data_IF_505994041370
#
_entry.id   IF_505994041370
#
_cell.length_a   1.000
_cell.length_b   1.000
_cell.length_c   1.000
_cell.angle_alpha   90.00
_cell.angle_beta   90.00
_cell.angle_gamma   90.00
#
_symmetry.space_group_name_H-M   'P 1'
#
loop_
_entity.id
_entity.type
_entity.pdbx_description
1 polymer ?
#
# COMPACT_ATOMS: atom_id res chain seq x y z
N UNK A 1 -37.31 53.82 -59.26
CA UNK A 1 -36.95 54.08 -57.70
C UNK A 1 -36.89 53.00 -57.04
N UNK A 2 -35.60 52.43 -57.52
CA UNK A 2 -35.26 51.24 -56.89
C UNK A 2 -34.54 51.06 -55.42
N UNK A 3 -35.50 50.32 -54.16
CA UNK A 3 -34.45 50.56 -53.13
C UNK A 3 -33.95 49.63 -52.89
N UNK A 4 -32.32 49.70 -52.75
CA UNK A 4 -31.12 48.83 -52.04
C UNK A 4 -31.22 48.05 -51.20
N UNK A 5 -31.68 47.08 -50.35
CA UNK A 5 -31.37 46.75 -49.15
C UNK A 5 -29.57 46.05 -49.17
N UNK A 6 -29.14 46.85 -48.29
CA UNK A 6 -27.69 46.19 -48.14
C UNK A 6 -28.05 45.44 -46.56
N UNK A 7 -27.81 44.07 -46.59
CA UNK A 7 -27.95 43.21 -45.82
C UNK A 7 -26.29 42.89 -45.30
N UNK A 8 -26.37 43.64 -44.11
CA UNK A 8 -24.75 42.98 -43.39
C UNK A 8 -24.90 41.63 -42.83
N UNK A 9 -24.06 41.21 -42.97
CA UNK A 9 -23.75 39.70 -42.22
C UNK A 9 -22.62 39.77 -41.08
N UNK A 10 -23.41 39.91 -40.47
CA UNK A 10 -22.40 39.77 -38.77
C UNK A 10 -21.99 38.14 -39.15
N UNK A 11 -20.78 38.16 -38.92
CA UNK A 11 -20.13 37.07 -38.97
C UNK A 11 -20.31 36.76 -37.29
N UNK A 12 -20.73 35.63 -36.78
CA UNK A 12 -20.03 35.70 -35.17
C UNK A 12 -19.18 34.26 -35.27
N UNK A 13 -17.93 34.86 -35.36
CA UNK A 13 -16.93 33.62 -34.91
C UNK A 13 -17.51 33.39 -33.53
N UNK A 14 -17.53 32.04 -32.78
CA UNK A 14 -17.74 31.72 -32.82
C UNK A 14 -16.09 30.90 -31.73
N UNK A 15 -15.35 31.95 -31.21
CA UNK A 15 -14.11 30.93 -30.22
C UNK A 15 -14.91 29.90 -29.81
N UNK A 16 -14.48 28.57 -30.20
CA UNK A 16 -14.53 27.07 -29.22
C UNK A 16 -13.63 27.27 -28.79
N UNK A 17 -13.38 27.99 -27.73
CA UNK A 17 -12.03 27.53 -26.09
C UNK A 17 -12.35 26.18 -26.35
N UNK A 18 -11.88 25.53 -26.90
CA UNK A 18 -11.30 24.15 -26.29
C UNK A 18 -10.38 23.96 -25.27
N UNK A 19 -11.07 23.65 -23.76
CA UNK A 19 -10.66 23.76 -23.03
C UNK A 19 -9.85 21.95 -23.37
N UNK A 20 -8.83 21.80 -23.83
CA UNK A 20 -7.74 21.27 -24.04
C UNK A 20 -7.73 20.34 -22.12
N UNK A 21 -8.44 19.71 -21.36
CA UNK A 21 -7.75 19.13 -20.28
C UNK A 21 -6.21 18.37 -19.96
N UNK A 22 -5.74 19.81 -19.76
CA UNK A 22 -4.21 19.62 -19.60
C UNK A 22 -4.19 18.32 -18.32
N UNK A 23 -3.53 17.02 -19.17
CA UNK A 23 -2.97 15.84 -18.00
C UNK A 23 -2.66 16.75 -17.15
N UNK A 24 -2.93 16.60 -15.93
CA UNK A 24 -2.42 17.13 -14.35
C UNK A 24 -1.39 16.27 -13.83
N UNK A 25 -0.95 14.73 -14.44
CA UNK A 25 -0.01 14.20 -14.31
C UNK A 25 1.00 14.34 -15.17
N UNK A 26 1.97 14.45 -14.15
CA UNK A 26 4.20 14.45 -14.65
C UNK A 26 4.51 13.56 -14.55
N UNK A 27 5.21 12.65 -15.12
CA UNK A 27 6.11 11.50 -15.32
C UNK A 27 7.31 12.36 -14.37
N UNK A 28 7.34 11.27 -13.87
CA UNK A 28 8.74 11.60 -13.03
C UNK A 28 10.05 10.79 -13.35
N UNK A 29 10.87 11.76 -13.88
CA UNK A 29 12.74 11.63 -14.35
C UNK A 29 13.31 11.06 -13.15
N UNK A 30 14.45 10.88 -13.83
CA UNK A 30 15.56 10.65 -13.09
C UNK A 30 16.37 9.34 -13.57
N UNK A 31 16.42 8.81 -12.34
CA UNK A 31 16.49 6.97 -12.38
C UNK A 31 15.84 6.12 -13.40
N UNK A 32 16.32 5.70 -13.87
CA UNK A 32 15.88 4.90 -14.80
C UNK A 32 15.74 3.28 -14.47
N UNK A 33 14.25 3.05 -14.53
CA UNK A 33 14.06 1.66 -13.64
C UNK A 33 13.96 0.97 -14.99
N UNK A 34 14.43 -0.06 -14.48
CA UNK A 34 15.05 -1.56 -15.68
C UNK A 34 13.86 -1.97 -16.85
N UNK A 35 13.69 -2.82 -17.33
CA UNK A 35 12.79 -3.96 -17.55
C UNK A 35 12.80 -5.01 -16.93
N UNK A 36 11.81 -5.32 -16.08
CA UNK A 36 11.42 -6.46 -14.93
C UNK A 36 11.65 -5.63 -13.92
N UNK A 37 11.63 -4.28 -13.74
CA UNK A 37 11.30 -3.77 -12.12
C UNK A 37 9.72 -3.83 -12.01
N UNK A 38 9.72 -3.86 -10.71
CA UNK A 38 8.01 -4.08 -10.09
C UNK A 38 8.13 -4.06 -8.63
N UNK A 39 7.04 -3.73 -8.15
CA UNK A 39 6.76 -3.55 -6.53
C UNK A 39 7.68 -2.45 -5.97
N UNK A 40 6.70 -1.49 -6.76
CA UNK A 40 7.18 -0.18 -5.88
C UNK A 40 6.94 0.08 -4.68
N UNK A 41 7.51 0.92 -3.84
CA UNK A 41 6.63 1.37 -2.33
C UNK A 41 7.88 2.64 -2.22
N UNK A 42 6.38 3.44 -2.16
CA UNK A 42 6.67 5.10 -1.26
C UNK A 42 6.51 5.26 0.14
N UNK A 43 7.35 6.11 0.84
CA UNK A 43 7.43 6.23 2.04
C UNK A 43 7.70 7.96 1.74
N UNK A 44 7.40 9.03 2.67
CA UNK A 44 7.64 10.17 2.78
C UNK A 44 7.68 10.46 4.28
N UNK A 45 8.63 11.58 4.77
CA UNK A 45 8.64 11.69 6.38
C UNK A 45 8.93 13.54 6.11
N UNK A 46 8.38 14.46 6.50
CA UNK A 46 8.77 15.35 5.92
C UNK A 46 9.15 16.08 4.50
N UNK A 47 10.30 16.84 4.14
CA UNK A 47 11.03 17.23 3.31
C UNK A 47 11.64 15.65 2.57
N UNK A 48 11.60 14.88 3.05
CA UNK A 48 12.05 13.58 2.38
C UNK A 48 11.23 12.82 1.82
N UNK A 49 11.49 11.86 0.33
CA UNK A 49 10.47 11.56 -0.32
C UNK A 49 11.26 10.57 -1.09
N UNK A 50 10.95 9.18 -0.68
CA UNK A 50 12.04 7.34 -1.11
C UNK A 50 11.16 6.71 -1.85
N UNK A 51 11.48 6.04 -3.01
CA UNK A 51 11.00 4.67 -3.25
C UNK A 51 12.05 3.71 -3.18
N UNK A 52 11.27 2.68 -2.90
CA UNK A 52 11.92 1.24 -3.60
C UNK A 52 11.40 0.08 -4.33
N UNK A 53 12.23 -0.61 -5.01
CA UNK A 53 11.65 -1.28 -5.51
C UNK A 53 12.93 -2.95 -6.07
N UNK A 54 12.05 -3.82 -6.41
CA UNK A 54 12.83 -4.69 -7.39
C UNK A 54 13.31 -5.01 -8.66
N UNK A 55 14.39 -5.69 -8.96
CA UNK A 55 14.36 -5.48 -10.23
C UNK A 55 15.13 -7.59 -10.46
N UNK A 56 14.88 -7.69 -11.99
CA UNK A 56 14.87 -9.43 -11.54
C UNK A 56 16.21 -9.18 -12.91
N UNK A 57 17.19 -9.90 -12.73
CA UNK A 57 18.63 -9.73 -13.95
C UNK A 57 18.92 -11.32 -13.60
N UNK A 58 18.83 -12.27 -14.70
CA UNK A 58 19.16 -13.06 -14.98
C UNK A 58 18.22 -14.04 -13.78
N UNK A 59 18.81 -14.61 -12.36
CA UNK A 59 18.52 -15.47 -11.53
C UNK A 59 18.64 -14.56 -10.48
N UNK A 60 19.28 -13.51 -10.39
CA UNK A 60 19.19 -12.88 -9.21
C UNK A 60 18.21 -11.29 -9.16
N UNK A 61 17.93 -11.57 -7.90
CA UNK A 61 16.76 -10.29 -7.61
C UNK A 61 17.52 -9.32 -6.67
N UNK A 62 17.26 -7.86 -7.46
CA UNK A 62 17.89 -6.49 -6.38
C UNK A 62 16.76 -5.76 -5.75
N UNK A 63 17.66 -5.39 -4.60
CA UNK A 63 16.79 -4.17 -4.03
C UNK A 63 16.82 -3.16 -4.20
N UNK A 64 16.58 -2.16 -4.84
CA UNK A 64 16.88 -0.66 -5.09
C UNK A 64 16.39 0.24 -3.95
N UNK A 65 16.76 1.49 -3.99
CA UNK A 65 15.95 2.41 -3.11
C UNK A 65 16.73 3.42 -3.87
N UNK A 66 15.72 4.70 -4.29
CA UNK A 66 16.25 6.50 -4.27
C UNK A 66 15.68 7.29 -3.63
N UNK A 67 15.71 8.58 -3.57
CA UNK A 67 15.36 9.85 -3.27
C UNK A 67 14.79 10.57 -4.33
N UNK A 68 14.19 11.76 -3.72
CA UNK A 68 13.45 12.35 -4.79
C UNK A 68 13.78 13.52 -4.54
N UNK A 69 14.53 14.27 -5.20
CA UNK A 69 15.32 15.35 -5.06
C UNK A 69 14.99 16.41 -6.59
N UNK A 70 14.64 17.66 -6.33
CA UNK A 70 14.45 18.36 -7.66
C UNK A 70 13.62 18.04 -9.23
N UNK A 71 12.58 17.34 -8.14
CA UNK A 71 11.41 17.01 -9.47
C UNK A 71 12.13 15.81 -10.23
N UNK A 72 12.83 15.16 -9.43
CA UNK A 72 13.29 13.81 -10.36
C UNK A 72 13.85 12.72 -9.34
N UNK A 73 13.53 11.45 -9.53
CA UNK A 73 14.18 10.16 -8.71
C UNK A 73 15.85 10.27 -8.99
N UNK A 74 16.52 10.47 -7.82
CA UNK A 74 17.97 10.51 -8.05
C UNK A 74 18.74 9.67 -6.65
N UNK A 75 19.82 9.52 -6.49
CA UNK A 75 20.86 8.40 -5.44
C UNK A 75 20.24 7.20 -5.48
N UNK A 76 20.15 6.80 -6.61
CA UNK A 76 19.90 5.07 -7.13
C UNK A 76 20.88 4.48 -6.26
N UNK A 77 20.35 3.89 -4.82
CA UNK A 77 21.53 2.99 -4.21
C UNK A 77 20.93 1.66 -4.00
N UNK A 78 21.92 0.49 -3.91
CA UNK A 78 21.13 -0.96 -3.78
C UNK A 78 20.98 -1.21 -2.18
N UNK A 79 20.23 -1.89 -2.08
CA UNK A 79 19.83 -2.25 -0.64
C UNK A 79 20.40 -3.35 -0.31
N UNK A 80 20.36 -4.38 -1.01
CA UNK A 80 20.82 -5.88 -1.25
C UNK A 80 20.27 -6.30 -2.32
N UNK A 81 20.97 -7.56 -2.82
CA UNK A 81 20.94 -8.42 -3.78
C UNK A 81 20.94 -10.19 -3.60
N UNK A 82 20.55 -10.99 -4.13
CA UNK A 82 20.45 -12.63 -4.04
C UNK A 82 19.71 -13.36 -5.04
N UNK A 83 19.87 -14.43 -4.50
CA UNK A 83 19.00 -15.59 -5.59
C UNK A 83 17.80 -16.17 -4.40
N UNK A 84 17.30 -16.98 -4.68
CA UNK A 84 15.88 -17.91 -3.91
C UNK A 84 15.40 -16.78 -3.03
N UNK A 85 14.85 -15.63 -3.78
CA UNK A 85 13.78 -14.64 -3.25
C UNK A 85 12.50 -15.34 -3.10
N UNK A 86 11.76 -15.30 -2.67
CA UNK A 86 9.58 -14.93 -2.62
C UNK A 86 9.81 -13.89 -3.19
N UNK A 87 9.95 -13.42 -4.67
CA UNK A 87 9.21 -12.41 -4.85
C UNK A 87 7.78 -12.31 -5.78
N UNK A 88 6.65 -11.84 -4.91
CA UNK A 88 5.39 -11.61 -4.46
C UNK A 88 4.98 -10.65 -5.16
N UNK A 89 3.86 -10.40 -6.09
CA UNK A 89 2.99 -9.28 -6.16
C UNK A 89 2.28 -8.66 -5.13
N UNK A 90 1.95 -9.82 -3.94
CA UNK A 90 1.05 -9.26 -2.97
C UNK A 90 1.86 -9.04 -1.59
N UNK A 91 2.55 -9.71 -1.68
CA UNK A 91 3.75 -9.75 -0.55
C UNK A 91 5.09 -8.75 -0.98
N UNK A 92 5.65 -8.13 -0.72
CA UNK A 92 6.07 -6.91 -1.62
C UNK A 92 7.32 -6.28 -0.65
N UNK A 93 8.65 -6.05 -1.02
CA UNK A 93 9.36 -5.09 0.03
C UNK A 93 8.85 -4.01 0.39
N UNK A 94 8.94 -3.25 1.42
CA UNK A 94 8.67 -1.98 1.62
C UNK A 94 10.16 -1.31 2.73
N UNK A 95 9.79 -0.27 2.37
CA UNK A 95 10.91 1.07 2.92
C UNK A 95 10.07 2.01 3.94
N UNK A 96 11.03 1.81 5.19
CA UNK A 96 11.02 3.18 6.09
C UNK A 96 11.58 4.32 6.21
N UNK A 97 11.41 5.20 6.38
CA UNK A 97 12.33 6.60 7.41
C UNK A 97 12.26 6.92 8.42
N UNK A 98 13.17 7.11 9.56
CA UNK A 98 13.08 7.30 11.33
C UNK A 98 14.00 8.66 10.73
N UNK A 99 13.43 9.77 10.58
CA UNK A 99 13.97 10.67 10.51
C UNK A 99 14.86 11.22 11.78
N UNK A 100 14.53 10.87 12.86
CA UNK A 100 14.99 11.53 14.19
C UNK A 100 16.45 10.80 13.99
N UNK A 101 16.45 9.20 14.06
CA UNK A 101 17.31 8.94 14.32
C UNK A 101 18.24 8.60 13.06
N UNK A 102 17.57 9.28 11.83
CA UNK A 102 18.53 9.21 10.62
C UNK A 102 18.63 7.96 10.28
N UNK A 103 17.68 6.53 10.22
CA UNK A 103 17.71 5.36 9.91
C UNK A 103 16.45 4.84 8.70
N UNK A 104 16.73 4.27 8.27
CA UNK A 104 16.06 3.64 6.98
C UNK A 104 15.84 1.69 7.64
N UNK A 105 14.89 1.36 7.27
CA UNK A 105 14.53 0.09 7.60
C UNK A 105 13.79 -0.51 5.78
N UNK A 106 14.44 -1.95 5.62
CA UNK A 106 13.68 -2.05 4.30
C UNK A 106 14.06 -3.92 4.56
N UNK A 107 12.95 -4.52 3.93
CA UNK A 107 13.11 -6.18 3.54
C UNK A 107 12.84 -6.77 2.67
N UNK A 108 13.40 -7.93 2.46
CA UNK A 108 12.94 -8.57 1.66
C UNK A 108 12.71 -10.56 1.66
N UNK A 109 12.03 -10.99 0.95
CA UNK A 109 11.67 -12.50 1.59
C UNK A 109 12.93 -13.52 0.91
N UNK A 110 13.19 -14.26 1.72
CA UNK A 110 13.95 -15.35 1.36
C UNK A 110 13.66 -16.67 1.51
N UNK A 111 13.73 -17.71 0.48
CA UNK A 111 13.01 -18.82 0.69
C UNK A 111 13.67 -19.84 1.94
N UNK A 112 12.97 -20.37 2.73
CA UNK A 112 13.96 -21.28 3.77
C UNK A 112 13.71 -22.43 3.06
N UNK A 113 12.89 -23.19 2.26
CA UNK A 113 13.00 -24.61 1.74
C UNK A 113 12.42 -24.24 0.19
N UNK A 114 12.24 -25.53 -0.33
CA UNK A 114 12.10 -25.77 -1.13
C UNK A 114 10.46 -25.69 -1.98
N UNK A 115 9.14 -25.76 -0.86
CA UNK A 115 8.08 -25.53 -0.61
C UNK A 115 7.76 -23.87 -0.84
N UNK A 116 6.59 -23.76 -1.34
CA UNK A 116 6.29 -22.18 -2.37
C UNK A 116 6.01 -21.27 -0.95
N UNK A 117 5.39 -21.55 -0.30
CA UNK A 117 4.77 -21.07 0.95
C UNK A 117 6.33 -21.25 2.13
N UNK A 118 7.38 -21.37 2.20
CA UNK A 118 8.13 -21.49 3.11
C UNK A 118 9.57 -20.56 2.90
N UNK A 119 9.16 -19.57 3.61
CA UNK A 119 9.98 -17.79 3.13
C UNK A 119 10.17 -17.50 4.34
N UNK A 120 11.41 -16.73 4.94
CA UNK A 120 11.67 -15.63 6.16
C UNK A 120 11.70 -14.41 5.86
N UNK A 121 11.43 -13.49 6.67
CA UNK A 121 11.66 -12.28 6.51
C UNK A 121 13.15 -11.94 7.26
N UNK A 122 14.03 -11.42 5.72
CA UNK A 122 15.20 -10.88 5.75
C UNK A 122 15.22 -9.47 6.04
N UNK A 123 15.16 -8.50 6.96
CA UNK A 123 15.50 -7.30 6.70
C UNK A 123 16.87 -6.48 6.62
N UNK A 124 17.14 -4.91 6.46
CA UNK A 124 18.07 -4.68 6.06
C UNK A 124 17.99 -3.17 6.82
N UNK A 125 19.06 -2.68 7.58
CA UNK A 125 18.87 -1.26 8.08
C UNK A 125 20.39 -0.67 7.64
N UNK A 126 19.62 0.87 7.42
CA UNK A 126 20.35 1.69 6.99
C UNK A 126 20.87 2.88 8.15
N UNK A 127 22.01 2.81 7.71
CA UNK A 127 22.59 3.75 9.05
C UNK A 127 24.16 4.33 8.44
N UNK A 128 24.45 5.49 8.88
CA UNK A 128 25.81 6.14 8.72
C UNK A 128 26.47 6.04 7.77
N UNK A 129 25.27 6.43 6.45
CA UNK A 129 25.41 6.33 5.54
C UNK A 129 25.65 4.71 4.32
N UNK A 130 25.33 4.00 5.12
CA UNK A 130 24.98 2.31 4.37
C UNK A 130 24.38 1.58 5.30
N UNK A 131 23.76 0.95 4.01
CA UNK A 131 22.75 -0.47 4.45
C UNK A 131 23.83 -2.06 5.06
N UNK A 132 23.38 -2.41 5.79
CA UNK A 132 23.43 -3.87 6.59
C UNK A 132 22.43 -4.62 6.19
N UNK A 133 22.92 -6.02 6.11
CA UNK A 133 22.14 -7.21 5.97
C UNK A 133 21.97 -7.33 7.38
N UNK A 134 20.82 -7.76 7.91
CA UNK A 134 20.22 -8.29 9.16
C UNK A 134 19.52 -9.35 9.07
N UNK A 135 19.54 -10.41 9.80
CA UNK A 135 18.97 -11.43 9.98
C UNK A 135 17.26 -11.55 9.77
N UNK A 136 16.68 -12.63 10.36
CA UNK A 136 15.21 -12.66 10.02
C UNK A 136 14.50 -11.46 11.26
N UNK A 137 13.71 -10.52 10.81
CA UNK A 137 12.81 -10.24 11.56
C UNK A 137 12.17 -11.22 12.65
N UNK A 138 11.21 -12.12 12.13
CA UNK A 138 11.10 -13.13 13.32
C UNK A 138 12.07 -14.37 14.36
N UNK A 139 11.18 -14.56 15.65
CA UNK A 139 12.21 -15.24 16.10
C UNK A 139 11.89 -16.96 16.15
N UNK A 140 11.45 -18.05 15.26
CA UNK A 140 11.40 -19.11 15.08
C UNK A 140 12.17 -19.31 13.98
N UNK A 141 12.38 -20.77 13.77
CA UNK A 141 12.81 -21.61 13.18
C UNK A 141 11.87 -22.55 11.86
N UNK A 142 10.93 -22.15 11.95
CA UNK A 142 9.92 -22.94 11.62
C UNK A 142 10.00 -22.69 9.77
N UNK A 143 9.86 -23.73 8.84
CA UNK A 143 10.13 -23.44 7.58
C UNK A 143 8.63 -23.70 6.99
N UNK A 144 7.99 -22.29 7.61
CA UNK A 144 6.61 -21.68 6.88
C UNK A 144 6.36 -20.43 6.63
N UNK A 145 5.52 -20.00 6.30
CA UNK A 145 5.22 -18.46 5.48
C UNK A 145 5.48 -18.04 6.86
N UNK A 146 6.10 -16.47 6.31
CA UNK A 146 6.54 -15.22 7.27
C UNK A 146 6.49 -14.18 5.89
N UNK A 147 5.35 -13.32 6.24
CA UNK A 147 5.59 -12.50 5.39
C UNK A 147 4.50 -11.01 5.23
N UNK A 148 3.86 -10.40 4.49
CA UNK A 148 3.04 -9.30 4.50
C UNK A 148 3.75 -8.48 5.32
N UNK A 149 4.69 -8.04 5.40
CA UNK A 149 5.59 -6.73 6.06
C UNK A 149 5.07 -5.55 6.23
N UNK A 150 4.73 -5.01 7.17
CA UNK A 150 4.48 -3.53 7.26
C UNK A 150 5.19 -2.66 8.18
N UNK A 151 6.04 -1.77 8.42
CA UNK A 151 6.63 -0.92 9.02
C UNK A 151 6.06 0.21 9.34
N UNK A 152 6.99 1.02 10.40
CA UNK A 152 6.63 2.66 10.29
C UNK A 152 7.54 3.14 11.49
N UNK A 153 7.92 4.03 11.52
CA UNK A 153 8.83 4.98 12.66
C UNK A 153 8.12 5.01 13.99
N UNK A 154 8.98 4.46 15.00
CA UNK A 154 8.54 4.51 16.11
C UNK A 154 9.32 5.15 17.28
N UNK A 155 9.44 6.10 17.96
CA UNK A 155 10.69 6.53 19.01
C UNK A 155 11.65 6.71 18.33
N UNK A 156 12.70 6.31 18.52
CA UNK A 156 13.75 6.23 17.62
C UNK A 156 14.18 5.31 16.60
N UNK A 157 13.31 4.15 17.16
CA UNK A 157 13.35 3.11 15.67
C UNK A 157 12.44 3.12 14.72
N UNK A 158 11.69 1.64 15.16
CA UNK A 158 10.70 1.48 14.04
C UNK A 158 9.82 0.60 14.85
N UNK A 159 8.36 0.40 14.55
CA UNK A 159 7.53 -1.08 14.78
C UNK A 159 7.70 -1.31 13.54
N UNK A 160 7.47 -2.79 13.50
CA UNK A 160 7.21 -4.02 12.43
C UNK A 160 5.50 -4.95 12.66
N UNK A 161 5.23 -5.06 11.88
CA UNK A 161 3.98 -6.17 12.04
C UNK A 161 3.92 -7.18 10.80
N UNK A 162 4.01 -8.69 10.78
CA UNK A 162 3.60 -9.67 9.41
C UNK A 162 2.81 -10.49 9.70
N UNK A 163 2.42 -11.17 9.00
CA UNK A 163 1.89 -12.10 8.70
C UNK A 163 2.69 -13.57 9.19
N UNK A 164 2.34 -14.46 10.30
CA UNK A 164 3.44 -15.42 10.61
C UNK A 164 2.92 -17.25 10.41
N UNK A 165 3.52 -17.87 9.93
CA UNK A 165 2.76 -19.34 9.81
C UNK A 165 3.46 -20.19 10.93
N UNK A 166 4.13 -19.84 11.62
CA UNK A 166 4.75 -20.51 12.30
C UNK A 166 3.68 -21.82 13.18
N UNK A 167 2.59 -21.47 13.14
CA UNK A 167 1.12 -22.43 13.51
C UNK A 167 0.63 -23.22 12.36
N UNK A 168 1.22 -22.78 11.25
CA UNK A 168 0.54 -23.68 10.36
C UNK A 168 0.92 -25.26 9.83
N UNK A 169 0.65 -26.13 9.29
CA UNK A 169 1.21 -27.23 8.93
C UNK A 169 0.68 -27.54 7.22
N UNK A 170 1.82 -27.76 6.61
CA UNK A 170 2.09 -28.34 5.35
C UNK A 170 1.76 -29.43 5.40
N UNK A 171 1.77 -30.53 5.67
CA UNK A 171 1.77 -31.86 5.91
C UNK A 171 -0.06 -32.26 5.91
N UNK A 172 -0.76 -31.13 6.73
CA UNK A 172 -2.20 -31.46 6.24
C UNK A 172 -2.69 -30.48 5.39
N UNK A 173 -2.55 -30.22 4.38
CA UNK A 173 -3.71 -28.94 2.91
C UNK A 173 -4.73 -28.82 3.39
N UNK A 174 -5.48 -27.77 3.30
CA UNK A 174 -6.91 -27.32 3.70
C UNK A 174 -7.67 -27.66 1.88
N UNK A 175 -8.23 -27.63 1.78
CA UNK A 175 -9.54 -27.96 0.43
C UNK A 175 -8.86 -26.90 -0.70
N UNK A 176 -8.13 -25.68 -0.29
CA UNK A 176 -8.09 -24.32 -1.12
C UNK A 176 -6.29 -24.19 -1.54
N UNK A 177 -5.81 -25.48 -0.88
CA UNK A 177 -3.98 -26.08 -1.27
C UNK A 177 -3.42 -25.19 -0.07
N UNK A 178 -3.82 -24.48 0.44
CA UNK A 178 -3.36 -23.57 1.92
C UNK A 178 -2.89 -24.94 3.13
N UNK A 179 -1.71 -24.37 4.13
CA UNK A 179 -1.30 -25.22 4.70
C UNK A 179 -2.56 -25.35 6.16
N UNK A 180 -2.79 -26.36 6.68
CA UNK A 180 -3.92 -26.27 7.58
C UNK A 180 -2.95 -25.59 9.22
N UNK A 181 -3.81 -25.07 9.58
CA UNK A 181 -4.07 -24.08 11.30
C UNK A 181 -3.54 -22.69 10.72
N UNK A 182 -4.07 -22.05 11.52
CA UNK A 182 -3.55 -20.38 11.69
C UNK A 182 -2.66 -19.79 11.38
N UNK A 183 -2.68 -18.74 10.66
CA UNK A 183 -1.50 -17.97 10.34
C UNK A 183 -2.11 -16.91 11.65
N UNK A 184 -0.81 -16.10 12.33
CA UNK A 184 -0.70 -15.10 13.06
C UNK A 184 -0.48 -13.62 12.73
N UNK A 185 -1.11 -12.93 13.03
CA UNK A 185 -0.28 -11.40 13.04
C UNK A 185 0.80 -11.07 14.30
N UNK A 186 2.03 -11.14 14.35
CA UNK A 186 2.71 -10.36 15.03
C UNK A 186 4.00 -9.11 14.46
N UNK A 187 4.35 -8.56 16.00
CA UNK A 187 4.91 -7.90 15.79
C UNK A 187 6.02 -7.45 16.60
N UNK A 188 7.01 -6.62 16.20
CA UNK A 188 8.76 -6.21 17.35
C UNK A 188 8.53 -5.14 16.98
N UNK A 189 9.33 -4.52 17.55
CA UNK A 189 9.84 -3.16 17.30
C UNK A 189 11.76 -3.25 17.28
N UNK A 190 12.12 -2.57 16.68
CA UNK A 190 13.54 -2.27 15.91
C UNK A 190 13.84 -1.14 16.52
N UNK A 191 15.18 -0.91 17.15
CA UNK A 191 16.24 0.05 18.01
C UNK A 191 16.54 0.84 16.52
N UNK A 192 17.41 2.29 16.86
CA UNK A 192 17.98 2.90 16.05
C UNK A 192 19.32 1.91 16.04
N UNK A 193 20.07 0.92 16.29
CA UNK A 193 20.83 0.41 15.89
C UNK A 193 20.44 -1.09 15.49
N UNK A 194 19.28 -1.15 14.99
CA UNK A 194 18.74 -2.27 14.13
C UNK A 194 18.76 -3.35 14.57
N UNK A 195 18.47 -3.45 16.10
CA UNK A 195 18.11 -4.68 17.11
C UNK A 195 16.84 -4.43 17.03
N UNK A 196 16.08 -6.38 16.71
CA UNK A 196 14.84 -6.59 16.64
C UNK A 196 14.68 -6.89 18.64
N UNK A 197 13.43 -6.37 19.03
CA UNK A 197 13.11 -6.24 20.57
C UNK A 197 11.42 -6.52 20.44
N UNK A 198 11.12 -7.06 22.02
CA UNK A 198 9.55 -7.26 22.09
C UNK A 198 8.42 -7.40 20.97
N UNK A 199 8.95 -9.11 20.90
CA UNK A 199 8.25 -10.20 19.44
C UNK A 199 6.54 -9.77 20.41
N UNK A 200 5.71 -9.77 20.04
CA UNK A 200 4.48 -9.95 20.40
C UNK A 200 3.36 -10.77 19.58
N UNK A 201 2.83 -11.67 20.29
CA UNK A 201 1.42 -11.81 19.32
C UNK A 201 0.42 -11.01 19.26
N UNK A 202 -0.37 -10.67 18.18
CA UNK A 202 -1.27 -9.52 18.12
C UNK A 202 -2.56 -10.16 17.57
N UNK A 203 -2.51 -11.00 17.28
CA UNK A 203 -3.77 -11.72 16.99
C UNK A 203 -3.35 -13.35 16.19
N UNK A 204 -3.93 -14.66 16.86
CA UNK A 204 -3.63 -15.81 16.88
C UNK A 204 -4.48 -16.68 15.54
N UNK A 205 -5.29 -15.91 14.36
CA UNK A 205 -6.09 -16.64 13.39
C UNK A 205 -6.36 -15.06 12.74
N UNK A 206 -5.67 -15.35 11.23
CA UNK A 206 -5.83 -14.19 10.23
C UNK A 206 -5.71 -14.47 9.33
N UNK A 207 -6.37 -13.71 7.94
CA UNK A 207 -5.86 -14.11 6.81
C UNK A 207 -4.81 -14.18 6.31
N UNK A 208 -4.58 -15.34 5.80
CA UNK A 208 -3.07 -15.63 5.47
C UNK A 208 -2.50 -15.15 4.58
N UNK A 209 -2.94 -13.87 3.45
CA UNK A 209 -2.48 -13.56 2.36
C UNK A 209 -3.17 -12.29 1.81
N UNK A 210 -3.22 -11.65 2.86
CA UNK A 210 -3.54 -10.36 3.01
C UNK A 210 -2.36 -8.83 3.22
N UNK A 211 -2.07 -8.38 2.74
CA UNK A 211 -1.25 -6.98 3.35
C UNK A 211 -1.79 -6.38 5.25
N UNK A 212 -0.87 -6.40 5.65
CA UNK A 212 -1.00 -5.45 6.94
C UNK A 212 -0.52 -4.39 6.53
N UNK A 213 -1.52 -3.15 7.48
CA UNK A 213 -0.42 -1.76 7.29
C UNK A 213 -0.60 -1.51 8.75
N UNK A 214 0.59 -0.67 9.26
CA UNK A 214 0.50 0.00 10.77
C UNK A 214 1.09 1.33 10.03
N UNK A 215 0.66 2.32 11.14
CA UNK A 215 0.83 3.53 11.41
C UNK A 215 1.12 3.78 12.98
N UNK A 216 1.58 5.47 13.27
CA UNK A 216 2.04 5.94 14.56
C UNK A 216 1.09 7.10 14.51
N UNK A 217 0.12 6.54 15.49
CA UNK A 217 -0.97 8.12 16.13
C UNK A 217 -0.69 8.27 17.01
N UNK A 218 0.33 10.08 17.50
CA UNK A 218 0.61 10.44 18.64
C UNK A 218 1.04 9.43 19.39
N UNK A 219 2.30 9.03 18.86
CA UNK A 219 2.93 7.99 19.64
C UNK A 219 2.32 6.97 19.73
N UNK A 220 1.13 5.93 19.38
CA UNK A 220 0.83 5.00 19.48
C UNK A 220 0.78 4.18 18.54
N UNK A 221 1.46 3.17 17.88
CA UNK A 221 1.31 2.26 17.08
C UNK A 221 0.00 1.53 16.85
N UNK A 222 -0.97 1.60 15.30
CA UNK A 222 -1.65 1.05 15.53
C UNK A 222 -1.58 0.36 13.98
N UNK A 223 -1.85 -1.32 14.18
CA UNK A 223 -1.73 -2.29 13.13
C UNK A 223 -3.46 -2.47 12.58
N UNK A 224 -3.67 -2.25 11.27
CA UNK A 224 -4.90 -2.91 10.27
C UNK A 224 -4.51 -4.38 9.77
N UNK A 225 -5.35 -5.32 9.64
CA UNK A 225 -5.32 -6.28 8.88
C UNK A 225 -6.29 -6.58 8.57
N UNK A 226 -6.81 -7.85 7.43
CA UNK A 226 -8.08 -8.58 7.97
C UNK A 226 -7.68 -9.95 8.56
N UNK A 227 -8.87 -10.09 9.31
CA UNK A 227 -9.16 -10.93 10.12
C UNK A 227 -9.48 -12.21 9.39
N UNK A 228 -9.57 -13.14 10.02
CA UNK A 228 -10.35 -14.61 10.17
C UNK A 228 -11.03 -15.40 11.17
N UNK A 229 -11.90 -15.86 11.00
CA UNK A 229 -12.99 -16.09 12.20
C UNK A 229 -12.98 -17.94 11.77
N UNK A 230 -13.19 -18.72 12.49
CA UNK A 230 -13.54 -19.79 12.01
C UNK A 230 -14.52 -20.33 11.43
N UNK A 231 -15.55 -19.10 10.91
CA UNK A 231 -16.78 -19.31 9.86
C UNK A 231 -16.44 -19.24 8.68
N UNK A 232 -14.54 -18.64 8.58
CA UNK A 232 -14.17 -17.51 7.08
C UNK A 232 -14.81 -16.55 6.99
N UNK A 233 -15.13 -16.00 8.30
CA UNK A 233 -15.28 -14.46 7.97
C UNK A 233 -14.30 -13.63 8.19
N UNK A 234 -14.07 -12.44 7.06
CA UNK A 234 -13.09 -11.86 7.07
C UNK A 234 -13.20 -10.72 6.89
N UNK A 235 -13.07 -9.67 8.11
CA UNK A 235 -13.67 -8.60 7.94
C UNK A 235 -12.41 -7.48 8.13
N UNK A 236 -12.33 -6.45 8.61
CA UNK A 236 -11.12 -5.56 8.90
C UNK A 236 -10.86 -5.26 10.54
N UNK A 237 -9.42 -6.01 11.09
CA UNK A 237 -9.33 -5.69 12.59
C UNK A 237 -8.45 -4.57 12.60
N UNK A 238 -8.82 -4.18 13.90
CA UNK A 238 -7.56 -3.08 14.30
C UNK A 238 -7.33 -3.62 15.20
N UNK A 239 -5.83 -3.31 16.14
CA UNK A 239 -5.48 -3.71 17.24
C UNK A 239 -4.26 -2.26 17.46
N UNK A 240 -3.87 -1.58 19.12
CA UNK A 240 -3.56 -0.39 19.12
C UNK A 240 -2.56 -1.10 20.33
N UNK A 241 -1.18 -0.32 20.08
CA UNK A 241 -0.04 -0.54 21.06
C UNK A 241 -0.43 -0.22 22.30
N UNK A 242 -1.12 -0.44 23.34
CA UNK A 242 -1.15 0.61 24.55
C UNK A 242 -0.39 0.43 25.87
N UNK A 243 0.24 1.24 26.28
CA UNK A 243 1.32 0.73 27.96
C UNK A 243 2.21 -0.70 28.19
N UNK A 244 2.61 -0.89 26.56
CA UNK A 244 3.47 -1.99 26.23
C UNK A 244 2.75 -3.27 25.82
N UNK A 245 1.42 -3.45 25.59
CA UNK A 245 0.59 -4.65 25.08
C UNK A 245 -0.33 -3.90 23.98
N UNK A 246 -0.70 -5.41 23.11
CA UNK A 246 -1.58 -4.80 21.87
C UNK A 246 -2.59 -5.07 22.73
N UNK A 247 -3.66 -4.44 22.12
CA UNK A 247 -5.16 -4.34 22.76
C UNK A 247 -5.80 -5.58 22.11
N UNK A 248 -6.62 -5.96 22.61
CA UNK A 248 -7.43 -7.36 21.93
C UNK A 248 -8.24 -6.49 20.52
N UNK A 249 -7.55 -7.39 19.38
CA UNK A 249 -8.33 -6.71 18.12
C UNK A 249 -10.00 -6.38 18.39
N UNK A 250 -10.24 -5.55 17.00
CA UNK A 250 -11.45 -5.29 17.17
C UNK A 250 -11.91 -4.80 15.59
N UNK A 251 -12.97 -5.66 15.05
CA UNK A 251 -13.38 -5.43 13.81
C UNK A 251 -13.62 -3.83 13.93
N UNK A 252 -13.28 -3.23 12.91
CA UNK A 252 -13.85 -1.96 12.36
C UNK A 252 -15.22 -1.57 11.82
N UNK A 253 -15.31 -2.50 10.75
CA UNK A 253 -16.71 -2.66 10.58
C UNK A 253 -17.46 -4.05 9.98
N UNK A 254 -18.49 -4.50 10.69
CA UNK A 254 -18.96 -5.52 10.21
C UNK A 254 -19.58 -5.94 8.90
N UNK A 255 -18.80 -5.97 7.81
CA UNK A 255 -18.97 -6.77 6.22
C UNK A 255 -19.57 -7.62 5.86
N UNK A 256 -19.56 -8.93 7.04
CA UNK A 256 -19.80 -9.97 7.25
C UNK A 256 -19.46 -11.02 6.04
N UNK A 257 -18.52 -10.48 5.61
CA UNK A 257 -17.56 -11.00 4.56
C UNK A 257 -17.45 -12.44 4.76
N UNK A 258 -17.71 -13.44 4.22
CA UNK A 258 -17.81 -14.99 4.35
C UNK A 258 -17.20 -15.17 2.94
N UNK A 259 -15.56 -15.62 2.90
CA UNK A 259 -14.93 -16.20 1.64
C UNK A 259 -14.19 -17.60 2.20
N UNK A 260 -14.42 -18.45 1.98
CA UNK A 260 -13.61 -19.34 1.82
C UNK A 260 -12.31 -19.73 1.15
N UNK A 261 -11.36 -18.52 1.26
CA UNK A 261 -10.20 -18.03 -0.10
C UNK A 261 -9.59 -17.47 0.33
N UNK A 262 -8.63 -17.03 -0.50
CA UNK A 262 -7.32 -15.70 -0.57
C UNK A 262 -8.34 -14.37 -1.26
N UNK A 263 -8.72 -13.63 -0.37
CA UNK A 263 -8.83 -12.49 -1.32
C UNK A 263 -7.90 -11.55 -2.15
N UNK A 264 -6.83 -11.68 -1.27
CA UNK A 264 -5.31 -10.82 -1.41
C UNK A 264 -5.29 -8.96 -1.75
N UNK A 265 -6.29 -8.86 -0.54
CA UNK A 265 -6.76 -7.66 -0.44
C UNK A 265 -6.62 -6.88 1.22
N UNK A 266 -5.60 -6.60 0.96
CA UNK A 266 -5.41 -6.27 2.73
C UNK A 266 -6.00 -4.48 3.07
N UNK A 267 -6.10 -4.30 4.08
CA UNK A 267 -6.60 -2.64 4.35
C UNK A 267 -5.03 -1.83 4.25
N UNK A 268 -5.68 -0.52 4.16
CA UNK A 268 -4.70 0.53 4.11
C UNK A 268 -5.09 1.46 5.51
N UNK A 269 -4.17 1.64 6.22
CA UNK A 269 -4.08 2.81 7.42
C UNK A 269 -3.20 4.15 7.17
N UNK A 270 -3.39 5.51 7.64
CA UNK A 270 -2.81 6.57 7.73
C UNK A 270 -3.23 7.62 8.73
N UNK A 271 -2.59 8.30 9.58
CA UNK A 271 -2.55 9.10 10.32
C UNK A 271 -2.04 10.09 10.23
N UNK A 272 -2.80 11.45 11.09
CA UNK A 272 -2.46 12.82 10.86
C UNK A 272 -2.82 13.01 12.17
N UNK A 273 -1.90 13.24 13.26
CA UNK A 273 -2.52 13.76 14.97
C UNK A 273 -2.90 12.21 15.65
N UNK A 274 -4.61 13.16 16.30
CA UNK A 274 -4.83 12.29 16.23
C UNK A 274 -5.62 11.51 15.39
N UNK A 275 -5.97 11.96 14.23
CA UNK A 275 -7.01 11.38 13.50
C UNK A 275 -6.37 10.01 11.87
N UNK A 276 -7.14 9.03 12.54
CA UNK A 276 -6.90 7.52 11.84
C UNK A 276 -7.84 7.33 10.70
N UNK A 277 -7.62 7.50 9.32
CA UNK A 277 -8.22 6.92 8.16
C UNK A 277 -7.67 5.46 7.97
N UNK A 278 -8.71 4.46 7.89
CA UNK A 278 -8.58 3.39 7.51
C UNK A 278 -9.48 2.93 5.77
N UNK A 279 -9.14 2.48 4.86
CA UNK A 279 -9.53 2.16 3.68
C UNK A 279 -9.18 1.04 3.57
N UNK A 280 -10.76 0.02 2.70
CA UNK A 280 -10.49 -1.68 2.50
C UNK A 280 -11.35 -2.46 1.23
N UNK A 281 -10.91 -3.24 0.90
CA UNK A 281 -11.52 -3.76 0.31
C UNK A 281 -12.65 -4.76 0.43
N UNK A 282 -13.69 -4.93 0.23
CA UNK A 282 -14.84 -6.11 0.73
C UNK A 282 -15.91 -6.94 -0.78
N UNK A 283 -16.16 -8.10 -0.88
CA UNK A 283 -16.81 -8.23 -1.62
C UNK A 283 -18.04 -9.14 -1.28
N UNK A 284 -18.77 -8.50 -0.01
CA UNK A 284 -19.68 -9.15 0.83
C UNK A 284 -21.03 -9.25 -0.10
N UNK A 285 -21.48 -10.34 0.36
CA UNK A 285 -22.42 -10.85 -0.84
C UNK A 285 -22.38 -10.58 -2.13
N UNK A 286 -21.18 -10.93 -2.72
CA UNK A 286 -20.53 -11.06 -3.99
C UNK A 286 -20.52 -9.70 -4.62
N UNK A 287 -20.89 -8.18 -3.45
CA UNK A 287 -20.86 -7.18 -4.31
C UNK A 287 -19.60 -6.56 -3.88
N UNK A 288 -18.77 -6.40 -4.72
CA UNK A 288 -17.28 -5.62 -4.45
C UNK A 288 -17.47 -4.03 -4.26
N UNK A 289 -16.84 -3.37 -3.12
CA UNK A 289 -16.39 -2.42 -2.66
C UNK A 289 -15.38 -2.05 -2.09
N UNK A 290 -15.07 -0.73 -2.28
CA UNK A 290 -13.88 0.20 -1.46
C UNK A 290 -14.40 0.56 -0.54
N UNK A 291 -14.34 0.92 0.95
CA UNK A 291 -14.93 2.05 1.55
C UNK A 291 -13.54 2.34 2.54
N UNK A 292 -14.38 3.34 3.53
CA UNK A 292 -13.29 3.66 4.56
C UNK A 292 -14.12 4.37 6.12
N UNK A 293 -13.24 4.70 6.32
CA UNK A 293 -13.58 5.16 7.91
C UNK A 293 -12.72 5.41 7.92
N UNK A 294 -13.25 6.78 8.96
CA UNK A 294 -12.29 7.72 10.17
C UNK A 294 -12.66 7.74 11.47
N UNK A 295 -11.39 7.88 12.13
CA UNK A 295 -11.31 8.22 13.91
C UNK A 295 -10.75 9.45 14.04
N UNK A 296 -10.83 9.97 15.11
CA UNK A 296 -10.67 11.39 15.66
C UNK A 296 -9.70 11.33 17.37
N UNK A 297 -9.87 9.66 17.53
CA UNK A 297 -9.28 9.16 18.89
C UNK A 297 -8.68 8.51 18.82
N UNK A 298 -7.31 8.37 17.94
CA UNK A 298 -6.02 7.65 17.76
C UNK A 298 -6.25 5.95 17.63
N UNK A 299 -7.69 5.83 16.46
CA UNK A 299 -7.97 4.99 16.13
C UNK A 299 -9.04 3.69 17.30
N UNK A 300 -9.43 4.80 18.32
CA UNK A 300 -10.05 4.04 19.36
C UNK A 300 -11.40 3.40 19.28
N UNK A 301 -12.14 4.92 18.31
CA UNK A 301 -13.46 4.35 17.98
C UNK A 301 -13.58 5.09 16.67
N UNK A 302 -14.46 4.28 15.63
CA UNK A 302 -14.80 4.87 13.95
C UNK A 302 -16.09 5.48 13.57
N UNK A 303 -15.96 6.23 12.98
CA UNK A 303 -17.33 6.89 12.57
C UNK A 303 -17.97 6.18 11.47
N UNK A 304 -19.15 6.55 10.32
CA UNK A 304 -19.88 5.73 9.61
C UNK A 304 -18.76 5.28 8.53
N UNK A 305 -19.42 4.36 8.16
CA UNK A 305 -18.57 3.69 6.64
C UNK A 305 -18.80 4.60 5.80
N UNK A 306 -17.74 4.73 5.34
CA UNK A 306 -18.17 5.73 3.69
C UNK A 306 -18.15 4.74 2.54
N UNK A 307 -18.39 4.71 1.24
CA UNK A 307 -18.47 3.77 0.43
C UNK A 307 -17.83 4.83 -1.03
N UNK A 308 -16.18 4.78 -1.37
CA UNK A 308 -15.31 5.77 -2.23
C UNK A 308 -15.85 5.22 -3.57
N UNK A 309 -16.26 4.28 -4.18
CA UNK A 309 -16.21 3.54 -5.87
C UNK A 309 -17.86 4.21 -5.96
N UNK A 310 -17.89 3.64 -7.02
CA UNK A 310 -19.05 3.90 -7.82
C UNK A 310 -19.42 2.45 -8.27
N UNK A 311 -20.91 2.92 -9.01
CA UNK A 311 -21.41 1.12 -9.39
C UNK A 311 -20.80 0.70 -10.65
N UNK A 312 -20.16 1.72 -11.16
CA UNK A 312 -19.96 1.76 -12.90
C UNK A 312 -18.37 0.78 -12.95
N UNK A 313 -17.81 0.89 -12.20
CA UNK A 313 -16.73 0.67 -12.11
C UNK A 313 -16.42 -0.14 -11.11
N UNK A 314 -16.43 -1.57 -11.03
CA UNK A 314 -16.48 -3.05 -10.20
C UNK A 314 -14.77 -2.75 -9.76
N UNK A 315 -15.12 -2.03 -8.20
CA UNK A 315 -13.63 -2.35 -7.75
C UNK A 315 -13.23 -3.90 -7.69
N UNK A 316 -11.75 -3.37 -7.71
CA UNK A 316 -10.76 -4.69 -7.73
C UNK A 316 -9.98 -5.07 -6.23
N UNK A 317 -9.89 -3.69 -5.37
CA UNK A 317 -9.74 -3.31 -4.54
C UNK A 317 -7.82 -3.03 -4.74
N UNK A 318 -7.11 -3.28 -4.22
CA UNK A 318 -5.54 -3.16 -3.77
C UNK A 318 -5.43 -1.58 -3.35
N UNK A 319 -6.34 -1.30 -2.31
CA UNK A 319 -6.13 0.28 -1.63
C UNK A 319 -5.03 0.97 -1.13
N UNK A 320 -5.31 2.25 -1.31
CA UNK A 320 -3.83 2.47 -0.73
C UNK A 320 -4.51 4.48 -0.06
N UNK A 321 -3.90 5.06 0.75
CA UNK A 321 -4.97 5.93 1.33
C UNK A 321 -3.62 6.85 2.28
N UNK A 322 -3.88 8.57 2.01
CA UNK A 322 -2.94 9.38 2.40
C UNK A 322 -3.28 10.21 3.15
N UNK A 323 -3.24 11.30 4.14
CA UNK A 323 -3.79 12.60 4.66
C UNK A 323 -2.96 13.37 3.36
N UNK A 324 -3.73 14.21 2.81
CA UNK A 324 -3.24 14.78 2.24
C UNK A 324 -3.49 16.92 2.95
N UNK A 325 -4.08 16.81 3.96
CA UNK A 325 -4.35 17.59 4.45
C UNK A 325 -4.61 17.24 6.28
N UNK A 326 -5.03 18.33 6.88
CA UNK A 326 -5.59 18.17 8.67
C UNK A 326 -7.05 17.20 8.20
N UNK A 327 -7.78 17.84 7.19
CA UNK A 327 -9.01 17.16 6.89
C UNK A 327 -9.48 16.23 5.91
N UNK A 328 -8.45 15.95 4.97
CA UNK A 328 -8.83 15.45 3.82
C UNK A 328 -7.65 14.36 3.51
N UNK A 329 -8.30 13.67 3.16
CA UNK A 329 -7.24 11.90 2.47
C UNK A 329 -7.62 11.74 1.22
N UNK A 330 -6.72 10.96 0.47
CA UNK A 330 -6.97 10.82 -0.89
C UNK A 330 -7.21 9.18 -0.75
N UNK A 331 -7.76 8.54 -1.47
CA UNK A 331 -7.90 6.71 -1.89
C UNK A 331 -7.66 6.50 -3.11
N UNK A 332 -6.74 5.91 -3.10
CA UNK A 332 -6.47 4.90 -4.77
C UNK A 332 -7.16 3.79 -4.55
N UNK A 333 -7.59 2.92 -5.97
CA UNK A 333 -7.81 1.66 -5.76
C UNK A 333 -7.89 1.58 -7.31
N UNK A 334 -7.82 0.08 -7.58
CA UNK A 334 -8.01 -0.55 -8.85
C UNK A 334 -9.55 -1.20 -9.04
N UNK A 335 -9.62 -0.64 -10.46
CA UNK A 335 -11.03 -1.42 -10.85
C UNK A 335 -10.87 -1.77 -12.16
N UNK A 336 -11.95 -2.79 -12.44
CA UNK A 336 -12.48 -3.29 -13.66
C UNK A 336 -13.38 -2.93 -14.46
N UNK A 337 -13.79 -2.17 -15.83
CA UNK A 337 -14.67 -2.06 -16.99
C UNK A 337 -14.34 -2.51 -18.05
N UNK A 338 -15.46 -3.74 -18.71
CA UNK A 338 -15.30 -4.55 -19.50
C UNK A 338 -14.39 -5.20 -20.11
N UNK A 339 -13.41 -5.41 -18.74
CA UNK A 339 -12.14 -6.75 -19.06
C UNK A 339 -10.68 -5.62 -19.37
N UNK A 340 -10.85 -4.31 -18.87
CA UNK A 340 -10.27 -3.66 -18.80
C UNK A 340 -9.88 -2.56 -17.27
N UNK A 341 -8.42 -2.63 -16.85
CA UNK A 341 -7.92 -2.25 -15.88
C UNK A 341 -8.13 -0.55 -15.69
N UNK A 342 -8.09 -0.52 -14.68
CA UNK A 342 -8.08 0.93 -14.28
C UNK A 342 -7.79 1.58 -12.78
N UNK A 343 -6.33 2.53 -12.68
CA UNK A 343 -6.39 3.07 -11.36
C UNK A 343 -6.98 4.37 -11.34
N UNK A 344 -8.06 4.65 -10.05
CA UNK A 344 -8.66 5.77 -9.89
C UNK A 344 -8.30 6.23 -8.52
N UNK A 345 -8.16 7.38 -7.94
CA UNK A 345 -8.50 8.20 -6.93
C UNK A 345 -9.27 9.10 -6.63
N UNK A 346 -9.86 9.00 -4.94
CA UNK A 346 -10.78 10.35 -5.05
C UNK A 346 -10.70 10.77 -3.74
N UNK A 347 -10.78 12.16 -3.70
CA UNK A 347 -10.57 12.70 -2.30
C UNK A 347 -11.18 12.74 -1.44
N UNK A 348 -11.71 12.17 -0.21
CA UNK A 348 -12.36 12.71 0.94
C UNK A 348 -12.28 13.42 1.61
N UNK A 349 -13.46 14.26 2.28
CA UNK A 349 -12.90 15.05 3.70
C UNK A 349 -13.38 13.95 4.79
N UNK A 350 -12.63 14.56 6.45
CA UNK A 350 -13.33 13.88 7.36
C UNK A 350 -14.93 13.74 7.87
N UNK A 351 -15.50 14.76 7.17
CA UNK A 351 -16.76 14.99 7.61
C UNK A 351 -17.83 13.68 6.46
N UNK A 352 -17.32 13.50 5.68
CA UNK A 352 -17.69 12.33 4.34
C UNK A 352 -18.23 13.57 2.63
N UNK A 353 -17.60 14.18 3.25
CA UNK A 353 -18.11 15.26 1.83
C UNK A 353 -16.80 14.54 0.79
N UNK A 354 -17.13 14.22 -0.54
CA UNK A 354 -16.62 13.53 -1.48
C UNK A 354 -16.48 14.01 -2.98
N UNK A 355 -14.89 14.06 -3.01
CA UNK A 355 -14.54 14.77 -4.54
C UNK A 355 -15.35 13.85 -5.70
N UNK A 356 -14.82 13.97 -6.87
CA UNK A 356 -15.25 13.48 -8.04
C UNK A 356 -14.10 12.25 -8.25
N UNK A 357 -14.32 11.25 -8.61
CA UNK A 357 -13.77 10.11 -9.31
C UNK A 357 -12.83 10.75 -10.04
N UNK A 358 -11.34 10.11 -10.10
CA UNK A 358 -10.61 10.87 -10.97
C UNK A 358 -9.49 9.27 -11.78
N UNK A 359 -9.86 9.51 -12.62
CA UNK A 359 -9.00 8.01 -13.42
C UNK A 359 -7.57 8.88 -13.70
N UNK A 360 -6.76 7.74 -13.21
CA UNK A 360 -5.14 8.23 -13.17
C UNK A 360 -4.72 7.61 -14.50
N UNK A 361 -5.31 6.08 -14.58
CA UNK A 361 -4.39 5.76 -15.78
C UNK A 361 -4.89 4.27 -16.36
N UNK A 362 -5.15 3.69 -17.48
CA UNK A 362 -5.20 2.43 -17.88
C UNK A 362 -4.19 1.11 -17.09
N UNK A 363 -4.36 0.65 -16.29
CA UNK A 363 -3.73 -0.48 -15.95
C UNK A 363 -3.98 -2.01 -16.43
N UNK A 364 -3.23 -2.88 -16.43
CA UNK A 364 -3.31 -4.17 -16.68
C UNK A 364 -4.09 -4.83 -15.14
N UNK A 365 -5.36 -5.39 -15.64
CA UNK A 365 -5.42 -6.22 -14.31
C UNK A 365 -4.87 -7.53 -13.79
N UNK A 366 -3.69 -7.70 -14.56
CA UNK A 366 -2.70 -8.76 -14.09
C UNK A 366 -2.36 -8.38 -12.31
N UNK A 367 -1.97 -9.90 -11.52
CA UNK A 367 -1.50 -9.85 -10.79
C UNK A 367 -0.13 -9.55 -10.42
N UNK A 368 0.39 -9.16 -11.25
CA UNK A 368 1.79 -8.20 -11.87
C UNK A 368 1.60 -7.07 -11.68
N UNK A 369 0.49 -6.37 -12.06
CA UNK A 369 0.23 -5.01 -11.41
C UNK A 369 0.69 -4.82 -9.76
N UNK A 370 0.61 -5.37 -8.94
CA UNK A 370 0.68 -5.60 -7.92
C UNK A 370 -0.08 -4.42 -6.93
N UNK A 371 0.43 -3.67 -6.41
CA UNK A 371 -0.17 -2.84 -5.61
C UNK A 371 0.26 -1.65 -5.97
N UNK A 372 -0.72 -0.81 -6.48
CA UNK A 372 -0.15 1.08 -6.84
C UNK A 372 -0.16 1.78 -5.47
N UNK A 373 0.83 2.60 -5.70
CA UNK A 373 0.98 3.37 -4.08
C UNK A 373 1.26 4.88 -4.28
N UNK A 374 0.36 5.77 -3.19
CA UNK A 374 0.02 7.56 -3.69
C UNK A 374 0.99 7.44 -2.34
N UNK A 375 1.76 8.54 -2.21
CA UNK A 375 2.31 9.13 -1.25
C UNK A 375 2.08 10.71 -1.06
N UNK A 376 2.04 11.54 -0.14
CA UNK A 376 2.29 12.93 -0.38
C UNK A 376 2.92 13.45 -0.10
N UNK A 377 3.73 14.46 -1.15
CA UNK A 377 4.78 15.26 -0.64
C UNK A 377 4.90 16.55 -1.04
N UNK A 378 4.87 17.70 0.36
CA UNK A 378 4.80 18.60 -0.30
C UNK A 378 3.17 19.01 -0.73
N UNK A 379 2.80 19.99 -1.79
CA UNK A 379 2.35 20.20 -2.57
C UNK A 379 1.42 19.43 -3.51
N UNK A 380 1.83 18.11 -3.74
CA UNK A 380 2.15 17.11 -4.88
C UNK A 380 1.63 15.96 -3.91
N UNK A 381 0.72 14.78 -4.70
CA UNK A 381 0.30 13.50 -4.92
C UNK A 381 1.59 13.01 -5.59
N UNK A 382 2.77 12.22 -5.20
CA UNK A 382 3.05 10.84 -5.95
C UNK A 382 2.57 9.45 -6.30
N UNK A 383 2.77 9.31 -6.87
CA UNK A 383 2.32 7.89 -7.49
C UNK A 383 2.89 6.76 -8.05
N UNK A 384 3.11 6.13 -7.79
CA UNK A 384 3.75 4.50 -8.47
C UNK A 384 2.97 3.98 -8.43
N UNK A 385 3.40 2.71 -9.34
CA UNK A 385 3.11 1.48 -10.06
C UNK A 385 3.77 0.58 -11.07
N UNK A 386 3.72 -0.89 -11.22
CA UNK A 386 4.14 -1.29 -12.27
C UNK A 386 3.64 -1.29 -12.96
N UNK A 387 3.65 -1.25 -14.52
CA UNK A 387 3.24 -0.92 -15.54
C UNK A 387 3.34 -2.51 -15.82
N UNK A 388 2.47 -3.91 -16.33
CA UNK A 388 2.68 -5.05 -16.96
C UNK A 388 1.86 -5.34 -17.89
N UNK A 389 1.38 -4.03 -18.34
CA UNK A 389 0.53 -4.15 -19.73
C UNK A 389 0.73 -4.14 -21.09
N UNK A 390 2.46 -3.89 -21.38
CA UNK A 390 3.30 -3.75 -22.13
C UNK A 390 4.15 -4.76 -21.89
N UNK A 391 4.74 -4.76 -23.40
CA UNK A 391 5.93 -6.17 -23.64
C UNK A 391 6.85 -6.23 -22.07
N UNK A 392 6.98 -5.42 -21.78
CA UNK A 392 8.55 -4.64 -20.91
C UNK A 392 7.62 -4.25 -19.10
N UNK A 393 7.70 -5.11 -18.12
CA UNK A 393 7.05 -5.15 -17.05
C UNK A 393 8.33 -3.78 -16.27
N UNK A 394 7.25 -2.68 -16.17
CA UNK A 394 8.27 -1.25 -15.74
C UNK A 394 7.38 -0.65 -14.41
N UNK A 395 8.44 -0.04 -13.74
CA UNK A 395 7.54 0.77 -13.01
C UNK A 395 7.26 1.92 -13.55
N UNK A 396 6.67 2.89 -13.45
CA UNK A 396 5.85 4.17 -13.76
C UNK A 396 5.66 4.81 -12.67
N UNK A 397 6.38 6.17 -12.52
CA UNK A 397 5.97 7.18 -11.48
C UNK A 397 5.41 8.32 -11.96
N UNK A 398 4.62 9.72 -11.09
CA UNK A 398 4.06 10.03 -11.86
C UNK A 398 3.35 11.49 -10.57
N UNK A 399 4.06 12.46 -10.90
CA UNK A 399 3.01 13.47 -9.82
C UNK A 399 1.79 14.33 -10.22
N UNK A 400 1.05 15.19 -9.18
CA UNK A 400 0.22 15.60 -9.76
C UNK A 400 -0.36 16.89 -8.62
N UNK A 401 -0.36 17.63 -8.99
CA UNK A 401 -0.87 18.75 -7.60
C UNK A 401 -2.10 18.39 -7.09
N UNK A 402 -2.06 18.68 -5.45
CA UNK A 402 -3.30 18.21 -4.28
C UNK A 402 -3.95 19.11 -4.55
N UNK A 403 -4.00 20.22 -5.02
CA UNK A 403 -4.77 21.37 -6.04
C UNK A 403 -5.79 21.10 -7.04
N UNK A 404 -5.67 19.86 -7.63
CA UNK A 404 -6.52 19.22 -8.85
C UNK A 404 -7.03 18.30 -8.41
N UNK A 405 -7.35 17.84 -7.47
CA UNK A 405 -8.18 17.20 -6.51
C UNK A 405 -9.23 17.66 -6.16
#
# INVERSE_FOLDING_TARGET
>A
MLYSLKIKLFLFILILSSCSSKNDFRSIGGVEFAESSSEPFLYSSGDDLIISWTENKYDTNYLYTAEYLKDSWDNKELITDGQDWFVNWADFPSISYNKVSNVKLSHHLQKSSKSTFSYDINYHFFKEGRWFDKNKLHNDETKTEHGFVSSFPYKDGFVATWLDGRNTNYDKKEMDGHASGPMNLRSAFISSKGDVYENHLVDEMVCDCCQTSVTVSNGIPIVVYRDRSRDEKRDISISRYIEGNWTKPVSIHDDNWIINGCPVNGPNIDSNGDKVVVSWFSASNGVPKVSLKFSRDNGMTFGNKIMIDDIINLPTGRVDTEFISDDEVVVSWLSSFEGKGSLFLRKININGNQGEIKKIDDISMERSTGFPQIEKFQDDLIIAYTDSGSEEKRIKTFKMSISSL
#
